data_IF_049631195167
#
_entry.id   IF_049631195167
#
_cell.length_a   1.000
_cell.length_b   1.000
_cell.length_c   1.000
_cell.angle_alpha   90.00
_cell.angle_beta   90.00
_cell.angle_gamma   90.00
#
_symmetry.space_group_name_H-M   'P 1'
#
loop_
_entity.id
_entity.type
_entity.pdbx_description
1 polymer ?
#
# COMPACT_ATOMS: atom_id res chain seq x y z
N UNK A 1 -6.72 41.72 -13.15
CA UNK A 1 -7.39 40.34 -12.49
C UNK A 1 -6.32 39.13 -12.97
N UNK A 2 -5.99 38.95 -14.28
CA UNK A 2 -4.91 37.69 -14.86
C UNK A 2 -4.05 37.55 -13.66
N UNK A 3 -2.79 38.67 -13.63
CA UNK A 3 -2.08 38.72 -12.79
C UNK A 3 -2.15 38.31 -11.15
N UNK A 4 -3.33 38.84 -11.04
CA UNK A 4 -3.50 38.34 -9.04
C UNK A 4 -4.21 36.82 -9.30
N UNK A 5 -4.97 36.13 -10.15
CA UNK A 5 -5.11 34.84 -10.06
C UNK A 5 -3.77 34.12 -10.30
N UNK A 6 -3.23 34.16 -11.43
CA UNK A 6 -1.69 34.09 -11.30
C UNK A 6 -0.85 33.92 -10.11
N UNK A 7 -0.43 34.64 -9.56
CA UNK A 7 0.06 34.71 -8.30
C UNK A 7 -0.21 34.26 -7.27
N UNK A 8 -1.79 33.68 -6.80
CA UNK A 8 -2.23 32.60 -6.09
C UNK A 8 -1.72 31.24 -6.55
N UNK A 9 -1.90 31.06 -7.81
CA UNK A 9 -1.78 30.05 -8.54
C UNK A 9 -0.33 29.33 -8.14
N UNK A 10 0.50 30.77 -8.22
CA UNK A 10 2.16 30.46 -8.02
C UNK A 10 2.52 30.20 -6.72
N UNK A 11 1.48 30.70 -5.52
CA UNK A 11 1.45 30.89 -4.14
C UNK A 11 0.93 29.28 -3.56
N UNK A 12 -0.25 28.74 -4.25
CA UNK A 12 -0.89 27.74 -3.78
C UNK A 12 0.15 26.37 -4.45
N UNK A 13 0.64 26.09 -5.80
CA UNK A 13 1.72 25.69 -6.38
C UNK A 13 3.03 25.95 -5.14
N UNK A 14 3.80 27.00 -4.74
CA UNK A 14 5.10 27.28 -4.01
C UNK A 14 4.30 26.33 -2.35
N UNK A 15 3.02 26.73 -1.84
CA UNK A 15 3.14 25.63 -0.80
C UNK A 15 2.73 24.14 -1.08
N UNK A 16 2.54 23.82 -1.79
CA UNK A 16 2.38 22.24 -2.38
C UNK A 16 3.48 21.74 -2.60
N UNK A 17 4.48 22.69 -3.06
CA UNK A 17 5.65 22.08 -3.45
C UNK A 17 6.57 22.09 -1.92
N UNK A 18 6.58 23.26 -1.29
CA UNK A 18 6.93 23.08 0.31
C UNK A 18 6.48 21.70 0.93
N UNK A 19 4.86 21.72 0.78
CA UNK A 19 4.63 20.61 1.81
C UNK A 19 5.19 18.86 1.20
N UNK A 20 5.47 18.92 -0.05
CA UNK A 20 5.90 18.02 -0.76
C UNK A 20 7.03 18.13 -0.19
N UNK A 21 8.24 18.98 -0.28
CA UNK A 21 9.38 18.84 0.30
C UNK A 21 9.65 18.35 1.84
N UNK A 22 8.97 18.36 2.57
CA UNK A 22 8.99 17.99 3.72
C UNK A 22 8.30 16.81 4.33
N UNK A 23 7.53 15.98 3.54
CA UNK A 23 6.77 14.77 2.79
C UNK A 23 8.08 13.77 3.15
N UNK A 24 8.44 12.81 4.23
CA UNK A 24 9.39 11.94 4.56
C UNK A 24 8.88 10.37 3.46
N UNK A 25 8.98 10.32 1.89
CA UNK A 25 8.43 9.13 1.27
C UNK A 25 8.17 7.81 1.99
N UNK A 26 7.40 7.01 1.78
CA UNK A 26 7.07 5.73 1.19
C UNK A 26 6.20 6.08 0.05
N UNK A 27 6.39 4.89 -0.93
CA UNK A 27 5.61 4.17 -1.30
C UNK A 27 5.81 2.63 -1.50
N UNK A 28 5.18 2.15 -0.93
CA UNK A 28 5.37 0.30 -0.88
C UNK A 28 4.72 0.29 -2.53
N UNK A 29 4.55 -0.77 -2.73
CA UNK A 29 3.75 -1.66 -3.92
C UNK A 29 2.83 -0.64 -4.54
N UNK A 30 2.98 -0.05 -6.29
CA UNK A 30 2.34 1.01 -6.47
C UNK A 30 0.77 1.01 -6.66
N UNK A 31 0.67 2.36 -5.93
CA UNK A 31 -1.11 2.46 -6.24
C UNK A 31 -1.69 2.08 -7.45
N UNK A 32 -1.59 1.82 -8.35
CA UNK A 32 -2.91 1.74 -9.39
C UNK A 32 -2.54 0.10 -9.15
N UNK A 33 -1.62 -0.82 -9.26
CA UNK A 33 -1.75 -2.06 -9.52
C UNK A 33 -2.59 -2.66 -8.08
N UNK A 34 -2.55 -1.73 -6.89
CA UNK A 34 -3.76 -2.51 -5.88
C UNK A 34 -4.46 -2.29 -6.47
N UNK A 35 -5.39 -1.03 -6.87
CA UNK A 35 -6.87 -0.67 -7.13
C UNK A 35 -6.63 -1.45 -8.45
N UNK A 36 -6.30 -2.01 -9.58
CA UNK A 36 -6.62 -2.72 -10.32
C UNK A 36 -6.48 -4.32 -9.90
N UNK A 37 -5.88 -4.93 -8.89
CA UNK A 37 -6.29 -6.55 -8.06
C UNK A 37 -7.66 -6.45 -7.71
N UNK A 38 -8.20 -5.43 -7.19
CA UNK A 38 -10.03 -4.87 -6.60
C UNK A 38 -10.11 -4.92 -7.93
N UNK A 39 -10.31 -4.16 -9.00
CA UNK A 39 -11.21 -4.36 -10.14
C UNK A 39 -11.35 -5.52 -11.13
N UNK A 40 -10.02 -6.63 -10.68
CA UNK A 40 -10.02 -7.61 -11.84
C UNK A 40 -10.92 -8.82 -10.92
N UNK A 41 -10.81 -8.42 -9.15
CA UNK A 41 -11.54 -9.25 -8.10
C UNK A 41 -12.83 -9.42 -8.53
N UNK A 42 -13.46 -7.81 -8.93
CA UNK A 42 -14.58 -7.17 -8.19
C UNK A 42 -16.10 -7.65 -8.27
N UNK A 43 -16.21 -7.91 -9.79
CA UNK A 43 -17.58 -8.99 -10.56
C UNK A 43 -17.28 -10.38 -9.85
N UNK A 44 -15.98 -10.32 -10.04
CA UNK A 44 -16.15 -12.13 -10.20
C UNK A 44 -16.24 -13.24 -8.59
N UNK A 45 -15.64 -12.01 -7.75
CA UNK A 45 -15.56 -12.14 -6.13
C UNK A 45 -16.20 -11.28 -4.91
N UNK A 46 -15.82 -10.19 -5.28
CA UNK A 46 -15.90 -9.33 -3.80
C UNK A 46 -17.47 -9.08 -4.32
N UNK A 47 -18.29 -8.20 -5.36
CA UNK A 47 -19.35 -8.14 -5.23
C UNK A 47 -20.37 -9.51 -5.10
N UNK A 48 -19.91 -10.14 -5.43
CA UNK A 48 -20.71 -11.46 -4.82
C UNK A 48 -20.80 -11.77 -3.44
N UNK A 49 -19.54 -11.63 -2.69
CA UNK A 49 -19.64 -11.70 -0.98
C UNK A 49 -20.51 -10.59 -0.84
N UNK A 50 -20.37 -9.20 -0.89
CA UNK A 50 -20.92 -8.27 -0.41
C UNK A 50 -22.54 -8.71 -0.67
N UNK A 51 -23.11 -9.32 -2.11
CA UNK A 51 -24.21 -9.76 -2.09
C UNK A 51 -24.68 -11.09 -1.25
N UNK A 52 -23.78 -11.66 -1.16
CA UNK A 52 -24.28 -12.31 0.20
C UNK A 52 -24.70 -12.45 1.04
N UNK A 53 -23.58 -11.36 1.69
CA UNK A 53 -23.80 -10.84 3.10
C UNK A 53 -24.81 -9.89 3.09
N UNK A 54 -24.66 -8.96 2.51
CA UNK A 54 -25.87 -8.32 2.42
C UNK A 54 -26.68 -8.43 1.06
N UNK A 55 -27.74 -8.85 1.12
CA UNK A 55 -28.80 -9.08 0.10
C UNK A 55 -30.05 -8.14 -0.94
N UNK A 56 -30.16 -7.37 0.47
CA UNK A 56 -30.71 -6.01 0.04
C UNK A 56 -29.91 -4.87 -0.54
N UNK A 57 -28.99 -4.90 -0.72
CA UNK A 57 -27.58 -3.80 -1.34
C UNK A 57 -28.11 -3.33 -2.54
N UNK A 58 -28.14 -2.08 -2.85
CA UNK A 58 -29.21 -1.33 -4.00
C UNK A 58 -27.02 -1.18 -5.20
N UNK A 59 -27.67 -1.42 -6.22
CA UNK A 59 -26.49 -0.95 -6.90
C UNK A 59 -25.71 0.21 -6.53
N UNK A 60 -26.12 1.16 -6.24
CA UNK A 60 -25.47 2.39 -5.26
C UNK A 60 -24.76 1.99 -4.22
N UNK A 61 -25.56 0.94 -3.57
CA UNK A 61 -24.48 0.59 -2.55
C UNK A 61 -23.40 -0.20 -2.61
N UNK A 62 -23.49 -1.24 -3.79
CA UNK A 62 -22.54 -1.68 -3.99
C UNK A 62 -21.22 -0.75 -5.04
N UNK A 63 -21.44 0.32 -5.67
CA UNK A 63 -20.54 0.88 -6.62
C UNK A 63 -19.91 1.72 -4.77
N UNK A 64 -20.68 2.60 -4.13
CA UNK A 64 -19.73 3.15 -3.38
C UNK A 64 -19.10 2.43 -1.90
N UNK A 65 -19.64 0.55 -1.88
CA UNK A 65 -18.89 0.24 -1.38
C UNK A 65 -17.46 0.15 -2.21
N UNK A 66 -17.31 -0.20 -3.37
CA UNK A 66 -16.41 -0.31 -4.47
C UNK A 66 -15.38 0.72 -4.04
N UNK A 67 -15.65 2.09 -3.61
CA UNK A 67 -14.95 3.31 -3.20
C UNK A 67 -13.77 2.48 -1.95
N UNK A 68 -14.63 2.20 -1.05
CA UNK A 68 -14.16 1.53 0.15
C UNK A 68 -12.97 0.05 0.08
N UNK A 69 -13.72 -0.33 -0.82
CA UNK A 69 -12.34 -1.62 -1.39
C UNK A 69 -11.34 -1.25 -1.96
N UNK A 70 -11.43 -0.24 -2.51
CA UNK A 70 -10.25 0.78 -3.03
C UNK A 70 -9.23 1.31 -1.73
N UNK A 71 -10.01 1.55 -1.12
CA UNK A 71 -9.66 2.19 0.61
C UNK A 71 -9.06 1.44 1.30
N UNK A 72 -9.22 0.15 1.30
CA UNK A 72 -8.67 -0.76 1.95
C UNK A 72 -7.67 -1.41 1.15
N UNK A 73 -7.55 -1.71 -0.39
CA UNK A 73 -6.44 -2.18 -0.72
C UNK A 73 -5.29 -0.80 -0.97
N UNK A 74 -5.22 0.47 0.19
CA UNK A 74 -4.06 0.84 0.09
C UNK A 74 -3.68 1.38 1.38
N UNK A 75 -4.87 1.02 2.94
CA UNK A 75 -4.87 1.72 4.05
C UNK A 75 -3.53 0.70 4.46
N UNK A 76 -3.05 0.13 4.19
CA UNK A 76 -1.51 -0.01 4.77
C UNK A 76 -0.38 0.55 4.77
N UNK A 77 -0.66 1.36 3.65
CA UNK A 77 0.40 2.26 2.84
C UNK A 77 -0.13 3.70 3.61
N UNK A 78 -1.00 4.13 3.77
CA UNK A 78 -1.55 5.31 4.41
C UNK A 78 -0.75 6.29 5.07
N UNK A 79 0.46 5.07 6.10
CA UNK A 79 1.50 6.11 6.60
C UNK A 79 2.71 6.80 6.18
N UNK A 80 2.81 6.23 4.79
CA UNK A 80 3.77 6.80 4.25
C UNK A 80 3.49 7.56 2.87
N UNK A 81 2.03 8.17 3.32
CA UNK A 81 1.71 9.22 2.20
C UNK A 81 1.84 10.91 3.15
N UNK A 82 1.87 12.16 2.91
CA UNK A 82 1.96 13.09 3.29
C UNK A 82 0.91 13.18 4.38
N UNK A 83 1.81 13.99 5.71
CA UNK A 83 1.17 13.68 7.11
C UNK A 83 1.01 12.40 7.76
N UNK A 84 0.85 11.34 7.11
CA UNK A 84 1.18 9.69 7.64
C UNK A 84 2.04 9.71 8.80
N UNK A 85 2.10 8.95 9.24
CA UNK A 85 3.28 8.67 9.69
C UNK A 85 3.80 7.16 9.79
N UNK A 86 5.14 7.12 9.49
CA UNK A 86 5.49 5.99 9.06
C UNK A 86 6.15 4.59 9.57
N UNK A 87 5.40 4.40 10.74
CA UNK A 87 5.10 3.65 12.28
C UNK A 87 3.83 3.30 11.98
N UNK A 88 2.38 3.34 11.64
CA UNK A 88 1.57 3.17 11.24
C UNK A 88 1.24 2.11 10.17
N UNK A 89 2.08 2.41 8.84
CA UNK A 89 2.70 1.51 8.50
C UNK A 89 3.41 0.14 8.28
N UNK A 90 4.77 0.70 9.19
CA UNK A 90 5.18 -0.33 9.32
C UNK A 90 4.87 -1.28 10.27
N UNK A 91 3.64 -0.91 11.48
CA UNK A 91 2.91 -1.82 12.25
C UNK A 91 1.75 -2.48 10.89
N UNK A 92 1.44 -2.63 10.09
CA UNK A 92 0.23 -3.10 9.03
C UNK A 92 1.28 -4.02 8.28
N UNK A 93 2.27 -3.53 8.21
CA UNK A 93 3.47 -4.52 6.82
C UNK A 93 4.12 -5.44 7.63
N UNK A 94 4.16 -5.10 8.71
CA UNK A 94 5.82 -5.83 9.72
C UNK A 94 5.23 -6.91 10.50
N UNK A 95 4.28 -6.51 11.33
CA UNK A 95 3.65 -6.40 12.49
C UNK A 95 2.69 -7.32 12.62
N UNK A 96 2.07 -8.29 12.87
CA UNK A 96 0.33 -9.23 12.89
C UNK A 96 -0.25 -8.41 11.74
N UNK A 97 0.65 -8.97 10.75
CA UNK A 97 0.18 -8.41 9.45
C UNK A 97 -1.51 -8.93 8.97
N UNK A 98 -1.44 -10.79 9.11
CA UNK A 98 -2.42 -11.65 8.85
C UNK A 98 -3.65 -10.96 10.09
N UNK A 99 -3.43 -10.84 10.98
CA UNK A 99 -4.29 -10.39 12.42
C UNK A 99 -5.05 -9.60 12.73
N UNK A 100 -4.31 -8.46 11.49
CA UNK A 100 -4.85 -7.13 11.23
C UNK A 100 -5.89 -7.32 10.16
N UNK A 101 -5.64 -7.94 9.21
CA UNK A 101 -7.02 -8.22 7.96
C UNK A 101 -7.93 -8.98 8.83
N UNK A 102 -7.19 -9.72 9.48
CA UNK A 102 -8.27 -10.70 10.14
C UNK A 102 -9.53 -10.05 11.38
N UNK A 103 -8.85 -8.99 11.87
CA UNK A 103 -9.58 -7.83 13.20
C UNK A 103 -10.62 -7.03 11.81
N UNK A 104 -9.90 -6.63 10.89
CA UNK A 104 -10.99 -5.77 9.48
C UNK A 104 -11.71 -7.02 9.49
N UNK A 105 -11.66 -7.83 8.82
CA UNK A 105 -12.99 -8.91 8.54
C UNK A 105 -14.08 -9.17 9.35
N UNK A 106 -13.24 -9.65 10.39
CA UNK A 106 -14.26 -10.05 12.02
C UNK A 106 -14.81 -8.72 12.91
N UNK A 107 -14.34 -8.04 12.54
CA UNK A 107 -14.97 -6.63 13.06
C UNK A 107 -16.15 -5.60 12.24
N UNK A 108 -15.86 -5.86 10.67
CA UNK A 108 -16.56 -5.30 9.98
C UNK A 108 -18.38 -5.45 9.77
N UNK A 109 -19.28 -4.72 10.05
CA UNK A 109 -20.89 -4.65 10.39
C UNK A 109 -21.43 -4.28 9.51
N UNK A 110 -20.82 -3.25 8.15
CA UNK A 110 -21.85 -3.13 6.85
C UNK A 110 -21.03 -3.42 5.87
N UNK A 111 -21.72 -2.87 4.89
CA UNK A 111 -21.48 -3.68 3.21
C UNK A 111 -20.23 -2.90 2.91
N UNK A 112 -19.71 -1.14 3.58
CA UNK A 112 -18.96 -0.74 3.35
C UNK A 112 -17.65 -1.40 4.41
N UNK A 113 -18.03 -1.14 5.35
CA UNK A 113 -16.93 -1.71 6.44
C UNK A 113 -16.62 -3.32 6.08
N UNK A 114 -17.72 -4.19 5.47
CA UNK A 114 -16.68 -5.53 4.42
C UNK A 114 -16.00 -5.17 3.55
N UNK A 115 -16.16 -4.81 2.72
CA UNK A 115 -15.76 -4.14 1.66
C UNK A 115 -14.35 -3.88 1.94
N UNK A 116 -14.00 -2.79 2.53
CA UNK A 116 -12.90 -2.12 2.59
C UNK A 116 -11.80 -3.09 3.46
N UNK A 117 -12.38 -3.94 3.95
CA UNK A 117 -11.77 -5.12 4.88
C UNK A 117 -11.11 -6.35 4.01
N UNK A 118 -12.52 -6.37 2.50
CA UNK A 118 -11.77 -7.42 1.63
C UNK A 118 -10.49 -6.30 0.86
N UNK A 119 -10.48 -5.19 0.82
CA UNK A 119 -10.06 -4.39 -0.04
C UNK A 119 -8.07 -4.68 0.81
N UNK A 120 -8.20 -4.97 2.17
CA UNK A 120 -7.30 -4.88 3.27
C UNK A 120 -6.87 -6.51 2.70
N UNK A 121 -7.44 -7.09 2.08
CA UNK A 121 -6.87 -8.72 1.81
C UNK A 121 -6.64 -8.57 0.65
N UNK A 122 -7.06 -8.01 0.03
CA UNK A 122 -6.03 -7.70 -1.55
C UNK A 122 -5.01 -7.09 -1.63
N UNK A 123 -4.90 -6.02 -0.80
CA UNK A 123 -3.32 -5.68 -0.23
C UNK A 123 -2.12 -6.70 0.53
N UNK A 124 -3.01 -7.18 1.15
CA UNK A 124 -2.16 -8.41 1.95
C UNK A 124 -1.42 -9.12 1.04
N UNK A 125 -2.40 -9.90 -0.07
CA UNK A 125 -2.54 -10.62 -0.93
C UNK A 125 -1.31 -10.03 -2.06
N UNK A 126 -1.25 -8.52 -2.25
CA UNK A 126 -0.52 -8.30 -3.13
C UNK A 126 1.24 -8.01 -2.79
N UNK A 127 1.37 -7.41 -1.57
CA UNK A 127 2.30 -7.47 -1.48
C UNK A 127 3.33 -8.72 -0.77
N UNK A 128 2.47 -9.58 -0.32
CA UNK A 128 3.15 -10.86 0.11
C UNK A 128 3.26 -11.81 -1.42
N UNK A 129 3.02 -11.31 -2.79
CA UNK A 129 3.27 -12.40 -3.48
C UNK A 129 4.37 -10.87 -4.42
N UNK A 130 3.64 -10.03 -4.64
CA UNK A 130 4.58 -9.01 -5.47
C UNK A 130 5.85 -8.09 -5.08
N UNK A 131 5.93 -8.19 -3.44
CA UNK A 131 7.16 -7.39 -3.22
C UNK A 131 8.63 -8.60 -3.52
N UNK A 132 8.11 -9.75 -3.23
CA UNK A 132 9.50 -10.71 -3.69
C UNK A 132 10.13 -10.58 -4.94
N UNK A 133 9.10 -10.30 -5.91
CA UNK A 133 9.29 -10.05 -7.25
C UNK A 133 10.08 -9.08 -7.48
N UNK A 134 9.34 -7.53 -6.87
CA UNK A 134 9.99 -6.59 -7.33
C UNK A 134 11.00 -6.61 -6.72
N UNK A 135 11.64 -7.24 -5.63
CA UNK A 135 13.03 -7.37 -4.87
C UNK A 135 14.37 -7.99 -5.87
N UNK A 136 13.32 -8.99 -6.87
CA UNK A 136 14.28 -9.40 -8.06
C UNK A 136 14.37 -8.15 -9.03
N UNK A 137 13.43 -7.68 -9.39
CA UNK A 137 13.60 -6.90 -10.53
C UNK A 137 14.37 -5.63 -9.98
N UNK A 138 14.46 -4.94 -8.57
CA UNK A 138 15.53 -3.99 -8.39
C UNK A 138 16.86 -4.68 -8.25
N UNK A 139 16.79 -5.69 -7.91
CA UNK A 139 18.36 -6.61 -8.30
C UNK A 139 19.31 -6.82 -9.78
N UNK A 140 18.15 -6.72 -10.80
CA UNK A 140 17.71 -6.91 -11.84
C UNK A 140 18.47 -5.45 -12.89
N UNK A 141 17.54 -4.33 -12.56
CA UNK A 141 17.15 -2.98 -12.86
C UNK A 141 18.34 -2.48 -12.52
N UNK A 142 19.23 -2.51 -11.13
CA UNK A 142 20.15 -1.70 -10.73
C UNK A 142 21.37 -2.75 -10.25
N UNK A 143 21.97 -3.02 -10.84
CA UNK A 143 23.35 -3.82 -10.97
C UNK A 143 24.40 -3.59 -9.74
N UNK A 144 24.18 -1.92 -9.06
CA UNK A 144 24.97 -1.85 -8.07
C UNK A 144 24.70 -2.12 -7.07
N UNK A 145 22.91 -2.00 -6.66
CA UNK A 145 22.75 -2.52 -5.72
C UNK A 145 22.95 -4.20 -5.33
N UNK A 146 22.48 -4.34 -6.46
CA UNK A 146 22.94 -6.43 -6.73
C UNK A 146 24.15 -7.00 -6.25
N UNK A 147 24.88 -6.16 -6.55
CA UNK A 147 26.26 -6.20 -5.87
C UNK A 147 26.67 -6.23 -4.99
N UNK A 148 25.93 -5.60 -3.84
CA UNK A 148 25.94 -4.82 -2.52
C UNK A 148 25.03 -5.87 -2.07
N UNK A 149 23.80 -6.30 -2.44
CA UNK A 149 22.99 -6.86 -1.74
C UNK A 149 22.33 -8.37 -2.00
N UNK A 150 22.79 -9.04 -3.22
CA UNK A 150 22.36 -9.96 -3.81
C UNK A 150 21.60 -10.17 -5.25
N UNK A 151 20.72 -10.74 -5.04
CA UNK A 151 19.39 -11.16 -5.86
C UNK A 151 17.97 -10.65 -5.48
N UNK A 152 17.94 -10.56 -4.34
CA UNK A 152 17.48 -9.72 -3.83
C UNK A 152 17.46 -8.37 -2.94
N UNK A 153 16.96 -7.53 -3.63
CA UNK A 153 16.96 -5.50 -2.73
C UNK A 153 15.53 -5.13 -2.28
N UNK A 154 15.57 -5.42 -0.87
CA UNK A 154 14.52 -5.15 -0.24
C UNK A 154 14.33 -4.01 0.01
N UNK A 155 12.98 -3.46 0.55
CA UNK A 155 12.74 -1.69 0.50
C UNK A 155 13.89 -1.28 1.89
N UNK A 156 14.12 -2.08 2.68
CA UNK A 156 15.18 -1.95 4.02
C UNK A 156 16.34 -1.15 3.39
N UNK A 157 16.74 -2.35 2.11
CA UNK A 157 18.30 -2.17 1.41
C UNK A 157 18.15 -0.94 0.35
N UNK A 158 17.39 -0.37 0.07
CA UNK A 158 17.09 0.94 -0.59
C UNK A 158 15.55 0.89 -1.30
N UNK A 159 14.66 2.10 -0.55
CA UNK A 159 13.59 2.63 -0.19
C UNK A 159 13.49 3.13 -2.18
N UNK A 160 14.51 3.95 -2.45
CA UNK A 160 14.41 4.68 -3.33
C UNK A 160 14.23 3.78 -4.67
N UNK A 161 15.26 2.93 -4.85
CA UNK A 161 15.26 1.46 -6.17
C UNK A 161 14.10 1.26 -6.56
N UNK A 162 13.22 1.05 -5.39
CA UNK A 162 11.76 0.12 -4.85
C UNK A 162 11.22 1.15 -5.74
N UNK A 163 10.88 2.43 -4.67
CA UNK A 163 9.76 3.27 -5.18
C UNK A 163 9.55 3.61 -6.72
N UNK A 164 11.16 3.61 -7.44
CA UNK A 164 11.61 3.97 -8.99
C UNK A 164 10.89 3.04 -10.09
N UNK A 165 10.66 1.55 -9.31
CA UNK A 165 10.62 0.51 -9.87
C UNK A 165 9.16 -0.01 -9.89
N UNK A 166 8.51 0.35 -9.13
CA UNK A 166 7.03 0.17 -8.59
C UNK A 166 6.07 1.06 -9.44
N UNK A 167 6.63 2.11 -9.02
CA UNK A 167 5.81 3.68 -10.83
C UNK A 167 6.47 3.22 -11.81
N UNK A 168 7.55 2.92 -12.03
CA UNK A 168 7.34 2.39 -13.61
C UNK A 168 6.82 1.14 -14.04
N UNK A 169 6.51 0.37 -13.28
CA UNK A 169 5.11 -0.56 -13.78
C UNK A 169 4.16 -0.11 -14.19
N UNK A 170 3.64 0.78 -13.13
CA UNK A 170 2.43 1.00 -13.07
C UNK A 170 2.07 2.36 -14.21
N UNK A 171 3.24 3.24 -14.36
CA UNK A 171 3.54 3.92 -16.15
C UNK A 171 3.19 3.25 -17.32
N UNK A 172 3.81 1.92 -17.08
CA UNK A 172 4.03 0.76 -18.51
C UNK A 172 2.50 0.36 -18.55
N UNK A 173 1.92 0.01 -17.59
CA UNK A 173 0.62 -0.36 -17.73
C UNK A 173 -0.92 0.66 -17.97
N UNK A 174 -0.68 2.06 -17.37
CA UNK A 174 -1.06 2.62 -17.61
C UNK A 174 -0.54 2.99 -19.04
N UNK A 175 0.29 3.28 -19.77
CA UNK A 175 0.99 4.00 -21.35
C UNK A 175 0.04 2.23 -22.07
N UNK A 176 0.09 1.22 -21.74
CA UNK A 176 -0.72 0.19 -22.49
C UNK A 176 -2.20 0.29 -21.97
N UNK A 177 -2.48 0.92 -21.91
CA UNK A 177 -4.27 1.04 -20.91
C UNK A 177 -4.51 -0.13 -20.53
N UNK A 178 -3.88 -0.62 -19.82
CA UNK A 178 -4.00 -1.81 -19.18
C UNK A 178 -4.83 -1.73 -17.66
N UNK A 179 -5.23 -0.54 -17.50
CA UNK A 179 -5.88 -0.40 -15.88
C UNK A 179 -7.12 0.37 -16.19
N UNK A 180 -8.13 0.43 -15.37
CA UNK A 180 -9.31 1.10 -15.68
C UNK A 180 -8.69 2.66 -15.72
N UNK A 181 -9.96 3.40 -16.26
CA UNK A 181 -9.68 4.53 -17.04
C UNK A 181 -9.57 5.40 -15.78
N UNK A 182 -8.80 6.94 -15.29
CA UNK A 182 -8.92 8.09 -14.45
C UNK A 182 -10.37 8.39 -14.00
N UNK A 183 -11.50 8.25 -15.53
CA UNK A 183 -12.58 8.55 -15.54
C UNK A 183 -13.75 7.73 -14.27
N UNK A 184 -13.09 6.12 -14.62
CA UNK A 184 -14.12 4.92 -13.76
C UNK A 184 -13.69 5.03 -11.97
N UNK A 185 -12.44 5.18 -11.73
CA UNK A 185 -12.02 6.06 -10.38
C UNK A 185 -12.16 7.13 -9.96
N UNK A 186 -12.70 8.26 -10.78
CA UNK A 186 -13.29 8.92 -10.41
C UNK A 186 -15.02 9.07 -10.16
N UNK A 187 -15.84 7.93 -11.18
CA UNK A 187 -17.08 7.85 -10.84
C UNK A 187 -17.16 6.83 -9.64
N UNK A 188 -15.92 5.54 -8.85
CA UNK A 188 -16.31 4.73 -7.54
C UNK A 188 -15.97 5.59 -6.61
N UNK A 189 -15.03 6.38 -6.96
CA UNK A 189 -14.84 7.21 -5.83
C UNK A 189 -14.04 6.74 -4.47
N UNK A 190 -13.17 7.24 -3.43
CA UNK A 190 -11.86 6.86 -2.62
C UNK A 190 -12.33 6.96 -1.56
N UNK A 191 -12.43 6.15 -0.23
CA UNK A 191 -13.33 5.85 1.14
C UNK A 191 -12.35 5.04 2.05
N UNK A 192 -12.69 5.44 3.28
CA UNK A 192 -11.47 4.93 4.37
C UNK A 192 -13.04 4.69 5.28
N UNK A 193 -13.06 3.82 5.89
CA UNK A 193 -13.73 2.95 6.75
C UNK A 193 -12.90 3.47 7.99
N UNK A 194 -13.01 4.21 8.46
CA UNK A 194 -12.45 4.67 9.95
C UNK A 194 -13.10 4.54 11.42
N UNK A 195 -14.19 4.34 11.19
CA UNK A 195 -14.42 3.45 12.48
C UNK A 195 -14.36 2.07 12.71
N UNK A 196 -14.62 1.42 11.34
CA UNK A 196 -13.37 0.01 11.24
C UNK A 196 -12.26 -0.12 11.45
N UNK A 197 -11.47 0.84 11.08
CA UNK A 197 -10.01 0.69 11.18
C UNK A 197 -9.54 1.35 12.63
N UNK A 198 -10.34 1.97 13.37
CA UNK A 198 -9.83 1.90 14.59
C UNK A 198 -9.64 1.13 15.27
N UNK A 199 -11.26 0.76 15.59
CA UNK A 199 -11.58 -1.17 16.02
C UNK A 199 -10.78 -2.28 15.52
N UNK A 200 -10.01 -2.07 14.85
CA UNK A 200 -9.53 -3.65 14.15
C UNK A 200 -7.78 -2.88 14.58
N UNK A 201 -7.32 -1.77 14.56
CA UNK A 201 -6.10 -1.46 15.07
C UNK A 201 -5.96 -1.68 16.37
N UNK A 202 -6.93 -0.95 16.96
CA UNK A 202 -6.78 -1.05 18.52
C UNK A 202 -7.22 -2.52 19.05
N UNK A 203 -8.06 -3.61 18.06
CA UNK A 203 -7.64 -4.74 18.72
C UNK A 203 -6.65 -5.59 17.97
N UNK A 204 -6.06 -4.90 17.44
CA UNK A 204 -4.74 -6.13 16.97
C UNK A 204 -3.28 -5.33 17.65
N UNK A 205 -3.28 -4.38 17.73
CA UNK A 205 -2.11 -3.84 18.43
C UNK A 205 -2.21 -2.81 19.54
N UNK A 206 -3.20 -3.01 20.50
CA UNK A 206 -3.68 -2.51 21.70
C UNK A 206 -3.14 -1.00 22.03
N UNK A 207 -3.27 -0.07 20.86
CA UNK A 207 -2.97 1.22 20.52
C UNK A 207 -4.24 1.94 20.01
N UNK A 208 -4.41 2.95 20.10
CA UNK A 208 -5.04 4.12 19.95
C UNK A 208 -4.64 4.57 18.33
N UNK A 209 -5.57 4.40 17.73
CA UNK A 209 -5.13 4.69 16.10
C UNK A 209 -4.78 6.72 16.01
N UNK A 210 -5.51 7.66 16.77
CA UNK A 210 -5.16 9.08 16.87
C UNK A 210 -3.30 8.97 17.45
N UNK A 211 -3.37 8.25 18.26
CA UNK A 211 -2.24 8.84 18.87
C UNK A 211 -0.88 7.86 18.11
N UNK A 212 -0.92 7.20 17.68
CA UNK A 212 -0.54 6.64 16.71
C UNK A 212 -0.16 7.37 15.05
N UNK A 213 -1.39 8.06 14.85
CA UNK A 213 -1.06 8.92 13.93
C UNK A 213 -0.66 10.75 14.21
N UNK A 214 -0.36 10.90 15.76
CA UNK A 214 0.18 11.97 15.76
C UNK A 214 -0.85 12.86 16.46
N UNK A 215 -2.03 12.15 16.85
CA UNK A 215 -2.74 13.42 17.57
C UNK A 215 -3.85 13.74 16.22
N UNK A 216 -3.99 13.54 15.04
CA UNK A 216 -4.49 14.35 13.75
C UNK A 216 -4.82 13.63 12.76
N UNK A 217 -5.96 12.35 13.39
CA UNK A 217 -6.08 11.56 12.89
C UNK A 217 -6.64 11.97 11.01
N UNK A 218 -7.93 12.71 11.29
CA UNK A 218 -8.62 13.37 10.13
C UNK A 218 -7.70 14.03 9.20
N UNK A 219 -6.46 14.74 9.32
CA UNK A 219 -5.44 15.12 8.80
C UNK A 219 -4.69 14.36 8.08
N UNK A 220 -4.48 13.25 8.78
CA UNK A 220 -3.24 11.80 8.01
C UNK A 220 -4.67 11.32 7.29
N UNK A 221 -5.79 10.57 7.48
CA UNK A 221 -6.45 10.34 6.59
C UNK A 221 -7.35 10.87 5.44
N UNK A 222 -7.49 12.44 5.74
CA UNK A 222 -8.05 13.47 4.43
C UNK A 222 -6.80 13.59 3.92
N UNK A 223 -5.22 14.00 3.71
CA UNK A 223 -4.53 14.07 3.43
C UNK A 223 -4.41 12.88 2.13
N UNK A 224 -4.20 11.61 2.66
CA UNK A 224 -3.91 10.42 1.88
C UNK A 224 -5.06 10.47 0.99
N UNK A 225 -6.48 10.16 1.21
CA UNK A 225 -7.35 9.80 0.16
C UNK A 225 -6.98 11.49 -1.08
N UNK A 226 -7.14 12.63 -0.12
CA UNK A 226 -6.39 13.75 -1.44
C UNK A 226 -5.38 12.83 -2.10
N UNK A 227 -4.14 12.49 -1.90
CA UNK A 227 -3.07 12.15 -2.67
C UNK A 227 -3.27 10.97 -3.54
N UNK A 228 -4.09 10.07 -3.10
CA UNK A 228 -4.62 9.10 -4.01
C UNK A 228 -5.32 9.31 -4.86
N UNK A 229 -6.90 10.28 -4.79
CA UNK A 229 -7.67 10.66 -5.52
C UNK A 229 -7.57 11.86 -6.51
N UNK A 230 -6.18 12.65 -6.06
CA UNK A 230 -6.31 13.83 -7.24
C UNK A 230 -5.25 13.71 -7.09
N UNK A 231 -3.56 13.29 -6.51
CA UNK A 231 -2.08 13.71 -6.86
C UNK A 231 -1.59 13.08 -7.91
N UNK A 232 -2.05 11.59 -7.50
CA UNK A 232 -1.38 10.23 -8.43
C UNK A 232 -2.19 10.14 -9.92
N UNK A 233 -3.16 10.61 -10.09
CA UNK A 233 -4.10 10.57 -11.42
C UNK A 233 -3.77 12.04 -11.77
N UNK A 234 -3.09 12.89 -11.35
CA UNK A 234 -2.33 14.13 -12.20
C UNK A 234 -1.15 13.80 -12.39
N UNK A 235 -0.28 13.20 -11.47
CA UNK A 235 0.91 12.94 -11.99
C UNK A 235 1.09 11.89 -13.03
N UNK A 236 0.25 10.81 -13.43
CA UNK A 236 0.11 9.80 -13.85
C UNK A 236 0.01 10.23 -15.26
N UNK A 237 -0.98 11.53 -15.78
CA UNK A 237 -1.30 11.83 -16.83
C UNK A 237 -0.17 12.51 -17.56
N UNK A 238 0.94 12.89 -16.66
CA UNK A 238 1.63 14.47 -16.77
C UNK A 238 3.19 13.04 -16.92
N UNK A 239 3.48 11.81 -16.30
CA UNK A 239 4.61 10.87 -17.08
C UNK A 239 4.04 10.59 -17.83
N UNK A 240 3.20 10.19 -18.60
CA UNK A 240 2.14 9.87 -20.16
C UNK A 240 2.85 10.67 -21.15
N UNK A 241 2.40 11.48 -20.86
CA UNK A 241 2.84 12.79 -22.00
C UNK A 241 4.53 13.08 -22.24
N UNK A 242 5.16 12.64 -21.08
CA UNK A 242 6.56 12.94 -21.68
C UNK A 242 7.38 11.68 -21.78
N UNK A 243 6.99 10.42 -21.52
CA UNK A 243 7.26 9.07 -22.17
C UNK A 243 6.45 8.11 -22.86
N UNK A 244 5.17 8.16 -23.55
CA UNK A 244 4.44 7.47 -24.16
C UNK A 244 5.44 6.47 -24.84
N UNK A 245 6.47 6.62 -25.32
CA UNK A 245 6.86 6.56 -26.81
C UNK A 245 7.73 4.97 -26.19
N UNK A 246 8.97 5.39 -24.78
CA UNK A 246 9.19 4.48 -24.54
C UNK A 246 8.65 2.92 -23.69
N UNK A 247 6.98 3.60 -23.24
CA UNK A 247 6.12 3.19 -22.30
C UNK A 247 5.38 1.35 -23.14
N UNK A 248 5.18 1.60 -24.46
CA UNK A 248 4.58 1.39 -25.43
C UNK A 248 4.48 -0.23 -26.22
N UNK A 249 6.18 -0.32 -25.84
CA UNK A 249 6.65 -1.57 -26.80
C UNK A 249 6.71 -3.18 -26.25
N UNK A 250 5.69 -3.60 -26.60
CA UNK A 250 5.61 -5.18 -26.19
C UNK A 250 6.01 -6.48 -27.16
N UNK A 251 6.12 -7.44 -26.52
CA UNK A 251 6.66 -8.94 -27.29
C UNK A 251 5.21 -9.92 -26.30
N UNK A 252 4.62 -10.43 -27.17
CA UNK A 252 3.61 -11.44 -26.66
C UNK A 252 3.99 -12.38 -26.08
N UNK A 253 3.34 -12.94 -24.83
CA UNK A 253 3.87 -14.61 -24.21
C UNK A 253 2.82 -14.46 -23.11
N UNK A 254 2.58 -15.94 -22.99
CA UNK A 254 1.49 -16.64 -22.03
C UNK A 254 1.00 -15.71 -20.94
N UNK A 255 1.94 -15.45 -20.24
CA UNK A 255 1.31 -14.86 -19.01
C UNK A 255 0.38 -13.45 -19.12
N UNK A 256 1.10 -12.88 -20.39
CA UNK A 256 0.66 -11.55 -20.78
C UNK A 256 -1.05 -11.68 -21.38
N UNK A 257 -0.75 -13.03 -21.82
CA UNK A 257 -2.44 -13.21 -22.21
C UNK A 257 -3.52 -13.97 -21.19
N UNK A 258 -2.42 -14.12 -19.78
CA UNK A 258 -3.80 -14.36 -19.23
C UNK A 258 -3.77 -13.40 -18.35
N UNK A 259 -3.11 -12.54 -18.40
CA UNK A 259 -3.38 -11.01 -17.55
C UNK A 259 -4.64 -10.19 -18.33
N UNK A 260 -4.39 -9.83 -19.63
CA UNK A 260 -5.30 -9.52 -21.04
C UNK A 260 -6.48 -10.39 -20.63
N UNK A 261 -6.71 -11.56 -20.38
CA UNK A 261 -7.96 -12.47 -20.21
C UNK A 261 -8.34 -11.94 -19.18
N UNK A 262 -7.68 -11.41 -17.73
CA UNK A 262 -8.42 -11.50 -16.80
C UNK A 262 -9.21 -9.89 -16.58
N UNK A 263 -8.04 -9.04 -17.79
CA UNK A 263 -8.75 -7.51 -17.95
C UNK A 263 -10.05 -7.50 -19.18
N UNK A 264 -10.04 -8.55 -19.91
CA UNK A 264 -11.15 -8.33 -20.74
C UNK A 264 -12.64 -8.73 -19.67
N UNK A 265 -12.17 -9.68 -19.13
CA UNK A 265 -13.99 -10.05 -17.80
C UNK A 265 -14.62 -8.77 -17.30
N UNK A 266 -13.42 -7.40 -17.16
CA UNK A 266 -14.08 -6.45 -16.19
C UNK A 266 -14.82 -5.80 -17.42
N UNK A 267 -16.28 -5.19 -17.09
CA UNK A 267 -17.27 -4.83 -17.93
C UNK A 267 -17.03 -3.24 -18.52
N UNK A 268 -16.01 -2.43 -17.48
CA UNK A 268 -16.15 -0.92 -17.33
C UNK A 268 -15.56 -0.51 -18.41
N UNK A 269 -14.50 -1.01 -19.33
CA UNK A 269 -13.92 -0.26 -20.60
C UNK A 269 -15.20 0.18 -21.42
N UNK A 270 -16.02 -0.67 -21.77
CA UNK A 270 -17.29 -0.70 -22.71
C UNK A 270 -17.71 1.14 -22.30
N UNK A 271 -18.27 1.03 -20.89
CA UNK A 271 -19.31 2.39 -20.45
C UNK A 271 -17.93 3.73 -20.49
N UNK A 272 -17.19 3.63 -19.83
CA UNK A 272 -16.22 4.90 -19.33
C UNK A 272 -15.00 4.95 -20.57
N UNK A 273 -14.93 4.03 -21.31
CA UNK A 273 -13.84 3.91 -21.96
C UNK A 273 -12.48 3.37 -21.41
N UNK A 274 -10.88 3.47 -22.70
CA UNK A 274 -9.98 2.81 -22.17
C UNK A 274 -9.18 4.20 -21.96
N UNK A 275 -8.34 3.92 -20.64
CA UNK A 275 -7.29 4.77 -20.68
C UNK A 275 -7.55 6.26 -19.99
N UNK A 276 -6.24 7.00 -19.81
CA UNK A 276 -6.62 8.41 -18.85
C UNK A 276 -6.67 9.52 -19.70
N UNK A 277 -7.36 10.31 -19.24
CA UNK A 277 -7.78 11.75 -20.24
C UNK A 277 -6.87 12.25 -20.31
N UNK A 278 -6.85 13.09 -21.55
CA UNK A 278 -5.87 13.95 -22.04
C UNK A 278 -5.58 14.76 -21.32
N UNK A 279 -4.38 15.09 -20.86
CA UNK A 279 -3.77 16.35 -19.97
C UNK A 279 -4.27 17.66 -20.54
N UNK A 280 -5.67 18.89 -19.38
CA UNK A 280 -5.92 19.74 -20.25
C UNK A 280 -4.61 20.75 -20.01
N UNK A 281 -5.00 22.04 -20.02
CA UNK A 281 -4.08 23.29 -20.00
C UNK A 281 -3.35 23.66 -18.30
N UNK A 282 -3.91 23.14 -17.16
CA UNK A 282 -2.97 23.34 -16.15
C UNK A 282 -1.86 22.40 -16.04
N UNK A 283 -2.63 20.88 -16.44
CA UNK A 283 -1.55 20.04 -16.65
C UNK A 283 -0.65 20.28 -17.73
N UNK A 284 -0.73 20.95 -18.54
CA UNK A 284 0.38 20.81 -19.51
C UNK A 284 1.84 21.93 -18.78
N UNK A 285 0.78 23.21 -18.41
CA UNK A 285 2.02 23.76 -17.73
C UNK A 285 2.52 23.35 -16.42
N UNK A 286 1.72 22.36 -15.38
CA UNK A 286 2.52 21.69 -14.83
C UNK A 286 3.48 20.81 -15.20
N UNK A 287 3.35 20.09 -16.52
CA UNK A 287 4.17 19.65 -17.24
C UNK A 287 5.46 20.59 -17.96
N UNK A 288 5.16 21.64 -18.17
CA UNK A 288 5.77 22.71 -18.50
C UNK A 288 7.14 23.13 -17.25
N UNK A 289 6.42 23.43 -16.15
CA UNK A 289 6.85 23.58 -14.99
C UNK A 289 8.39 22.32 -14.30
N UNK A 290 7.47 21.25 -15.29
CA UNK A 290 8.26 19.97 -14.56
C UNK A 290 9.64 19.67 -15.00
N UNK A 291 9.86 20.48 -16.46
CA UNK A 291 11.60 20.19 -16.42
C UNK A 291 12.19 20.85 -15.99
N UNK A 292 11.51 21.68 -14.56
CA UNK A 292 12.48 22.94 -14.29
C UNK A 292 12.50 22.41 -12.26
N UNK A 293 11.19 21.57 -12.40
CA UNK A 293 11.44 21.26 -10.56
C UNK A 293 12.50 20.10 -10.30
N UNK A 294 13.66 20.18 -9.33
CA UNK A 294 14.44 19.33 -9.14
C UNK A 294 13.90 18.28 -8.47
N UNK A 295 14.45 17.38 -8.96
CA UNK A 295 13.91 15.54 -8.64
C UNK A 295 13.86 15.25 -7.19
N UNK A 296 13.50 15.69 -6.18
CA UNK A 296 13.22 15.66 -4.54
C UNK A 296 12.23 15.79 -4.52
N UNK A 297 11.80 14.91 -3.14
CA UNK A 297 10.72 14.51 -2.43
C UNK A 297 9.73 13.60 -2.95
N UNK A 298 8.38 14.28 -3.40
CA UNK A 298 7.19 13.87 -3.73
C UNK A 298 7.81 13.42 -5.96
N UNK A 299 8.81 14.67 -6.30
CA UNK A 299 9.00 14.58 -7.88
C UNK A 299 10.01 13.79 -7.67
N UNK A 300 10.45 12.52 -6.88
CA UNK A 300 11.20 11.19 -7.08
C UNK A 300 10.70 10.19 -7.76
N UNK A 301 9.37 10.39 -8.18
CA UNK A 301 8.72 9.38 -8.79
C UNK A 301 8.90 9.46 -9.85
N UNK A 302 8.97 10.69 -10.47
CA UNK A 302 9.29 11.04 -12.00
C UNK A 302 10.61 10.63 -12.50
N UNK A 303 11.84 10.06 -11.51
CA UNK A 303 12.57 9.38 -11.79
C UNK A 303 12.50 8.44 -11.91
N UNK A 304 11.34 7.57 -12.35
CA UNK A 304 11.05 6.23 -12.46
C UNK A 304 11.95 5.42 -13.44
N UNK A 305 11.92 4.26 -13.11
CA UNK A 305 12.61 3.09 -14.21
C UNK A 305 12.01 2.80 -14.95
N UNK A 306 11.58 3.15 -16.58
CA UNK A 306 11.52 2.14 -17.26
C UNK A 306 11.51 0.63 -17.54
N UNK A 307 10.54 -0.36 -17.08
CA UNK A 307 10.95 -1.39 -16.81
C UNK A 307 11.61 -2.02 -18.26
N UNK A 308 12.59 -2.88 -17.68
CA UNK A 308 13.01 -3.79 -19.18
C UNK A 308 11.75 -4.88 -19.54
N UNK A 309 11.63 -5.56 -20.81
CA UNK A 309 10.85 -6.38 -21.27
C UNK A 309 11.01 -7.74 -19.86
N UNK A 310 12.18 -8.14 -19.26
CA UNK A 310 12.38 -9.16 -18.68
C UNK A 310 11.61 -8.71 -17.09
N UNK A 311 11.70 -7.40 -17.04
CA UNK A 311 11.10 -6.71 -15.72
C UNK A 311 9.63 -6.91 -15.57
N UNK A 312 8.93 -6.45 -16.81
CA UNK A 312 7.73 -6.57 -17.03
C UNK A 312 7.40 -7.84 -16.96
N UNK A 313 7.96 -8.94 -17.76
CA UNK A 313 7.37 -10.18 -18.01
C UNK A 313 7.29 -10.92 -16.29
N UNK A 314 8.11 -10.42 -15.66
CA UNK A 314 8.21 -10.57 -13.84
C UNK A 314 7.06 -10.31 -13.03
N UNK A 315 6.94 -8.41 -13.14
CA UNK A 315 5.81 -8.21 -13.15
C UNK A 315 3.73 -8.94 -13.60
N UNK A 316 3.93 -8.96 -14.89
CA UNK A 316 3.10 -9.39 -15.03
C UNK A 316 2.36 -10.71 -14.66
N UNK A 317 3.74 -11.04 -14.34
CA UNK A 317 3.60 -12.96 -13.75
C UNK A 317 3.10 -12.73 -12.30
N UNK A 318 4.01 -12.06 -11.30
CA UNK A 318 3.18 -11.66 -10.18
C UNK A 318 2.12 -11.35 -9.73
N UNK A 319 1.48 -10.14 -10.66
CA UNK A 319 0.10 -9.84 -10.71
C UNK A 319 -0.80 -11.15 -11.12
N UNK A 320 -0.43 -12.01 -12.12
CA UNK A 320 -1.34 -13.33 -12.14
C UNK A 320 -1.33 -14.02 -10.70
N UNK A 321 0.05 -14.07 -9.94
CA UNK A 321 0.14 -14.98 -9.18
C UNK A 321 -0.20 -14.52 -7.89
N UNK A 322 -1.07 -13.00 -7.42
CA UNK A 322 -1.31 -11.96 -6.62
C UNK A 322 -3.04 -12.81 -6.84
N UNK A 323 -3.53 -12.42 -8.04
CA UNK A 323 -5.18 -12.83 -8.30
C UNK A 323 -5.24 -14.32 -7.76
N UNK A 324 -4.38 -15.21 -8.14
CA UNK A 324 -4.79 -16.34 -7.79
C UNK A 324 -4.94 -16.95 -6.18
N UNK A 325 -3.50 -15.82 -5.61
CA UNK A 325 -3.76 -16.19 -4.24
C UNK A 325 -4.82 -15.38 -3.67
N UNK A 326 -5.06 -14.60 -4.06
CA UNK A 326 -6.31 -13.34 -3.79
C UNK A 326 -7.43 -14.00 -3.51
N UNK A 327 -7.89 -14.50 -4.95
CA UNK A 327 -8.89 -15.26 -4.80
C UNK A 327 -8.85 -16.67 -4.13
N UNK A 328 -7.89 -17.54 -3.70
CA UNK A 328 -7.66 -18.38 -2.77
C UNK A 328 -8.33 -18.12 -1.71
N UNK A 329 -7.76 -17.03 -0.81
CA UNK A 329 -8.18 -16.21 0.30
C UNK A 329 -9.96 -16.06 0.37
N UNK A 330 -9.70 -15.14 -0.73
CA UNK A 330 -11.08 -14.93 -0.71
C UNK A 330 -12.53 -16.02 -0.78
N UNK A 331 -11.79 -17.15 -1.06
CA UNK A 331 -12.85 -18.71 -0.59
C UNK A 331 -12.35 -19.01 0.26
N UNK A 332 -11.43 -18.74 1.53
CA UNK A 332 -11.09 -19.39 2.62
C UNK A 332 -12.00 -18.17 3.94
N UNK A 333 -12.21 -16.99 3.09
CA UNK A 333 -13.02 -16.08 4.12
C UNK A 333 -14.57 -16.26 3.44
N UNK A 334 -14.82 -16.75 3.14
CA UNK A 334 -16.53 -17.37 2.99
C UNK A 334 -16.19 -18.41 3.27
N UNK A 335 -15.37 -19.52 3.72
CA UNK A 335 -15.48 -20.80 4.24
C UNK A 335 -15.38 -20.74 6.09
N UNK A 336 -15.56 -21.49 6.59
CA UNK A 336 -15.53 -21.40 7.97
C UNK A 336 -13.86 -21.55 8.86
N UNK A 337 -12.88 -21.93 7.88
CA UNK A 337 -11.66 -21.87 8.36
C UNK A 337 -10.95 -20.68 7.62
N UNK A 338 -10.47 -19.64 7.73
CA UNK A 338 -10.12 -18.51 7.90
C UNK A 338 -9.03 -18.24 9.01
N UNK A 339 -7.56 -18.33 8.53
CA UNK A 339 -6.38 -18.21 9.48
C UNK A 339 -5.22 -17.78 8.08
N UNK A 340 -5.12 -16.54 8.78
CA UNK A 340 -4.02 -15.81 7.84
C UNK A 340 -3.25 -15.63 8.40
N UNK A 341 -1.61 -15.87 7.93
CA UNK A 341 -0.29 -16.17 8.58
C UNK A 341 0.00 -14.18 8.68
N UNK A 342 0.90 -14.48 10.08
CA UNK A 342 1.69 -13.07 10.01
C UNK A 342 2.68 -13.04 8.54
N UNK A 343 2.88 -12.20 8.33
CA UNK A 343 3.86 -12.28 7.07
C UNK A 343 4.91 -10.94 7.15
N UNK A 344 5.91 -10.45 7.18
CA UNK A 344 6.52 -9.66 6.41
C UNK A 344 5.71 -9.25 4.69
N UNK A 345 5.29 -8.34 4.52
CA UNK A 345 4.58 -7.65 3.09
C UNK A 345 5.96 -7.17 2.80
N UNK A 346 6.89 -7.25 2.71
CA UNK A 346 8.45 -6.73 1.93
C UNK A 346 8.99 -8.28 1.33
N UNK A 347 8.85 -9.10 2.04
CA UNK A 347 9.60 -10.28 1.88
C UNK A 347 8.64 -11.64 1.46
N UNK A 348 7.50 -11.53 1.57
CA UNK A 348 6.19 -12.52 1.54
C UNK A 348 6.61 -13.74 2.80
N UNK A 349 7.93 -13.59 3.79
CA UNK A 349 8.30 -14.72 4.59
C UNK A 349 7.14 -14.66 6.14
N UNK A 350 7.32 -15.57 6.78
CA UNK A 350 6.55 -15.86 8.35
C UNK A 350 7.53 -14.62 9.19
N UNK A 351 7.30 -13.30 9.62
CA UNK A 351 7.27 -12.26 10.21
C UNK A 351 8.37 -13.24 11.59
N UNK A 352 9.39 -12.49 11.83
CA UNK A 352 10.40 -13.60 13.02
C UNK A 352 11.30 -12.35 13.23
N UNK A 353 11.82 -13.06 14.44
CA UNK A 353 13.15 -11.71 14.81
C UNK A 353 14.46 -12.55 13.87
N UNK A 354 15.25 -10.92 13.51
CA UNK A 354 16.26 -10.92 13.24
C UNK A 354 16.17 -11.58 11.46
N UNK A 355 14.91 -11.42 10.81
CA UNK A 355 14.89 -11.90 9.91
C UNK A 355 14.61 -10.34 8.99
N UNK A 356 14.27 -9.36 8.98
CA UNK A 356 13.84 -7.91 8.80
C UNK A 356 14.16 -7.22 9.51
N UNK A 357 14.93 -5.99 8.83
CA UNK A 357 15.28 -4.70 9.84
C UNK A 357 14.06 -3.84 9.74
N UNK A 358 13.21 -3.91 9.17
CA UNK A 358 12.07 -3.10 9.39
C UNK A 358 11.06 -3.73 10.67
N UNK A 359 10.80 -5.28 10.56
CA UNK A 359 10.07 -5.89 11.57
C UNK A 359 10.69 -5.42 12.90
N UNK A 360 12.00 -5.60 13.08
CA UNK A 360 12.71 -5.65 14.31
C UNK A 360 12.83 -4.18 14.91
N UNK A 361 12.66 -3.36 13.91
CA UNK A 361 12.42 -1.64 14.56
C UNK A 361 11.32 -1.33 14.80
N UNK A 362 9.99 -2.07 14.04
CA UNK A 362 9.06 -1.98 14.85
C UNK A 362 8.29 -2.54 15.99
N UNK A 363 8.59 -3.82 16.48
CA UNK A 363 8.70 -4.44 17.55
C UNK A 363 9.43 -4.12 18.20
N UNK A 364 10.39 -2.87 18.36
CA UNK A 364 11.46 -2.44 19.42
C UNK A 364 10.36 -1.14 19.30
N UNK A 365 9.55 -0.57 18.51
CA UNK A 365 8.89 0.74 19.11
C UNK A 365 7.58 0.52 19.54
N UNK A 366 7.02 -0.90 19.10
CA UNK A 366 5.36 -1.19 19.43
C UNK A 366 5.69 -1.75 21.06
N UNK A 367 6.92 -2.47 21.59
CA UNK A 367 7.35 -2.94 22.84
C UNK A 367 7.43 -2.17 24.20
N UNK A 368 8.34 -0.75 23.33
CA UNK A 368 8.34 0.55 24.26
C UNK A 368 6.81 1.36 24.62
N UNK A 369 6.07 0.96 23.31
CA UNK A 369 4.68 2.01 23.70
C UNK A 369 3.93 1.16 24.41
N UNK A 370 3.81 -0.30 24.44
CA UNK A 370 3.17 -1.33 25.24
C UNK A 370 3.13 -0.87 26.88
N UNK A 371 4.89 -0.88 26.90
CA UNK A 371 5.16 -0.36 28.44
C UNK A 371 4.75 0.73 28.95
N UNK A 372 4.88 1.66 28.11
CA UNK A 372 4.60 3.12 28.32
C UNK A 372 3.17 3.32 28.61
N UNK A 373 2.22 2.97 28.07
CA UNK A 373 0.97 3.31 27.83
C UNK A 373 0.23 2.36 29.21
N UNK A 374 -0.44 2.65 30.25
CA UNK A 374 -0.62 2.36 31.58
C UNK A 374 -2.77 1.78 31.35
N UNK A 375 -3.29 2.72 30.26
CA UNK A 375 -4.46 2.76 30.11
C UNK A 375 -5.64 1.34 28.65
N UNK A 376 -4.34 0.64 28.50
CA UNK A 376 -5.14 -0.50 27.17
C UNK A 376 -4.68 -1.89 27.32
N UNK A 377 -5.48 -2.34 27.82
CA UNK A 377 -5.36 -4.02 28.16
C UNK A 377 -5.11 -4.87 27.00
N UNK A 378 -4.02 -5.72 26.34
CA UNK A 378 -3.96 -5.94 25.56
C UNK A 378 -4.76 -7.12 25.33
N UNK A 379 -4.63 -7.72 24.37
CA UNK A 379 -5.62 -8.67 23.57
C UNK A 379 -4.60 -9.68 24.17
N UNK A 380 -5.07 -11.44 24.51
CA UNK A 380 -4.20 -12.25 24.72
C UNK A 380 -3.20 -12.88 23.97
N UNK A 381 -3.61 -12.70 22.43
CA UNK A 381 -3.00 -12.67 21.06
C UNK A 381 -1.90 -11.77 21.28
N UNK A 382 -2.01 -10.13 20.88
CA UNK A 382 -0.97 -9.70 20.97
C UNK A 382 0.19 -9.84 22.20
N UNK A 383 -0.18 -10.18 22.89
CA UNK A 383 1.12 -10.86 24.99
C UNK A 383 1.46 -11.65 23.67
N UNK A 384 0.80 -13.02 23.84
CA UNK A 384 1.76 -13.84 23.36
C UNK A 384 2.55 -13.47 21.94
N UNK A 385 2.46 -12.60 20.95
CA UNK A 385 2.92 -12.47 19.82
C UNK A 385 3.75 -11.70 20.11
N UNK A 386 3.68 -10.78 20.92
CA UNK A 386 5.21 -9.87 21.53
C UNK A 386 6.37 -11.00 21.90
N UNK A 387 5.79 -11.80 22.67
CA UNK A 387 6.07 -12.73 23.63
C UNK A 387 7.38 -13.73 22.90
N UNK A 388 6.52 -14.07 22.02
CA UNK A 388 7.04 -15.33 20.99
C UNK A 388 8.01 -14.45 20.13
N UNK A 389 7.87 -13.44 19.27
CA UNK A 389 9.21 -12.35 18.80
C UNK A 389 10.42 -12.32 19.57
N UNK A 390 10.32 -12.54 20.61
CA UNK A 390 11.12 -12.00 21.81
C UNK A 390 11.60 -13.16 21.97
N UNK A 391 11.50 -14.62 21.82
CA UNK A 391 11.45 -15.71 22.65
C UNK A 391 13.26 -16.25 22.78
N UNK A 392 14.07 -16.01 21.63
CA UNK A 392 15.48 -16.10 21.96
C UNK A 392 15.62 -14.28 21.85
N UNK A 393 16.17 -13.99 22.67
CA UNK A 393 16.81 -12.80 23.35
C UNK A 393 18.36 -12.83 22.81
N UNK A 394 18.99 -13.80 22.20
CA UNK A 394 20.66 -13.91 21.87
C UNK A 394 20.49 -13.67 19.96
N UNK A 395 19.06 -13.77 19.52
CA UNK A 395 18.78 -13.47 18.25
C UNK A 395 20.10 -12.56 17.47
N UNK A 396 20.03 -12.25 16.21
CA UNK A 396 20.50 -11.43 16.09
C UNK A 396 19.82 -9.64 15.37
N UNK A 397 19.37 -9.60 16.03
CA UNK A 397 18.35 -8.54 16.09
C UNK A 397 19.02 -7.36 15.59
N UNK A 398 18.52 -6.41 14.41
CA UNK A 398 19.21 -5.70 13.55
C UNK A 398 19.28 -4.44 14.56
N UNK A 399 18.22 -4.60 15.64
CA UNK A 399 18.05 -3.11 17.22
C UNK A 399 19.10 -3.25 18.18
N UNK A 400 20.07 -4.39 17.66
CA UNK A 400 21.51 -4.75 19.18
C UNK A 400 22.52 -3.52 18.46
N UNK A 401 22.39 -3.50 16.98
CA UNK A 401 23.55 -2.29 16.75
C UNK A 401 23.69 -0.73 17.44
N UNK A 402 22.30 -1.02 17.98
CA UNK A 402 21.90 0.53 19.55
C UNK A 402 21.70 -0.18 20.68
N UNK A 403 22.75 -0.08 21.20
CA UNK A 403 22.90 -0.46 23.18
C UNK A 403 22.11 -0.27 23.86
N UNK A 404 22.07 1.16 23.65
CA UNK A 404 20.82 2.19 24.26
C UNK A 404 19.41 1.68 24.08
N UNK A 405 18.95 1.86 22.51
CA UNK A 405 17.70 1.44 22.66
C UNK A 405 17.35 -0.28 22.82
N UNK A 406 18.18 -1.21 22.56
CA UNK A 406 18.15 -2.55 23.23
C UNK A 406 17.89 -2.92 24.79
N UNK A 407 18.50 -2.26 25.00
CA UNK A 407 19.04 -2.28 27.00
C UNK A 407 17.20 -1.63 27.29
N UNK A 408 16.71 -0.45 26.34
CA UNK A 408 15.07 0.03 26.92
C UNK A 408 14.41 -1.03 26.57
N UNK A 409 14.51 -1.42 25.38
CA UNK A 409 13.47 -2.80 24.85
C UNK A 409 13.50 -3.98 25.77
N UNK A 410 15.03 -4.24 26.50
CA UNK A 410 14.57 -5.16 27.14
C UNK A 410 14.31 -5.19 28.85
N UNK A 411 14.27 -3.65 28.88
CA UNK A 411 13.33 -3.07 30.15
C UNK A 411 11.94 -3.07 30.30
N UNK A 412 11.48 -2.46 28.95
CA UNK A 412 10.58 -2.58 28.19
C UNK A 412 9.63 -4.44 28.44
N UNK A 413 10.23 -5.19 27.33
CA UNK A 413 10.05 -6.62 28.23
C UNK A 413 9.73 -6.96 29.65
N UNK A 414 10.46 -6.47 30.64
CA UNK A 414 10.58 -6.89 31.81
C UNK A 414 8.99 -6.31 32.14
N UNK A 415 8.93 -5.16 32.42
CA UNK A 415 7.66 -4.60 32.72
C UNK A 415 7.02 -4.81 32.19
N UNK A 416 6.31 -5.27 30.86
CA UNK A 416 5.39 -6.00 29.98
C UNK A 416 5.35 -7.37 30.81
N UNK A 417 5.91 -8.30 31.16
CA UNK A 417 6.01 -9.39 31.57
C UNK A 417 5.27 -9.26 33.00
N UNK A 418 5.74 -8.40 33.52
CA UNK A 418 5.48 -8.40 35.20
C UNK A 418 4.06 -7.55 35.35
N UNK A 419 3.65 -6.53 34.56
CA UNK A 419 2.25 -5.94 34.08
C UNK A 419 1.09 -7.17 33.00
N UNK A 420 1.75 -8.12 32.77
CA UNK A 420 0.77 -8.75 32.05
C UNK A 420 0.73 -10.04 32.90
N UNK A 421 0.86 -10.32 34.06
CA UNK A 421 0.50 -11.88 34.81
C UNK A 421 -0.49 -11.47 35.06
#
# INVERSE_FOLDING_TARGET
MILRNMKSLFQGCAVIVCVAIFSTPGTAYSVLTHEQVVDLAWEGQIQRMLIERFPHATPEDLRHAHAFAYGGSLVQDMGYYPFGKQYFSDLLHYVRSGDFVSALLSESSDINEYAFALGALAHYSSDNVGHPVVNKVVALEFPKLRAKHGNEVTYADDPKAHIRTEFGFDMAQVAKNRYTSDRYHDFIGFEVATPLLERAFQKTYGLSLDEVLGGDEDLAIGSFRRAVSKFVPEMTRVALLNRRQELVRETPNFDQRKFRYHLSRTHYEKEWGRGYRKPGFPERVLAFLWRVIPKVGPARALAFKVPSTKAEDLYIKSVNQTLDNYNSLLRQVRGANFDLPDTDCDTGRPTSAAEYSLADKTYEHLVKDLAAKHYLQPTAELRANVFAFYSDLNAPFYTKRNTKGWNATERALQQLKEKWR
#
